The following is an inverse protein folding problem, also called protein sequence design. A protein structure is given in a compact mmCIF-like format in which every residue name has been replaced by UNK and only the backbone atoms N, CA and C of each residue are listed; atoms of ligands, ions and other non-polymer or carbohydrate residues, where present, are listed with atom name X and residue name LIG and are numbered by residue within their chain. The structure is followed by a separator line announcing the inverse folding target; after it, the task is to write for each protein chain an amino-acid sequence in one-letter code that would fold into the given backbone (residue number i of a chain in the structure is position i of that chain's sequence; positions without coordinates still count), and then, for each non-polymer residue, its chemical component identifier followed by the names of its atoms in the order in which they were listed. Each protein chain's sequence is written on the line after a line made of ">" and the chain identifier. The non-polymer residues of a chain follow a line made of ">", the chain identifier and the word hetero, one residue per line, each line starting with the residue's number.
data_IF_879030380086
#
_entry.id   IF_879030380086
#
_cell.length_a   1.000
_cell.length_b   1.000
_cell.length_c   1.000
_cell.angle_alpha   90.00
_cell.angle_beta   90.00
_cell.angle_gamma   90.00
#
_symmetry.space_group_name_H-M   'P 1'
#
loop_
_entity.id
_entity.type
_entity.pdbx_description
1 polymer ?
#
# COMPACT_ATOMS: atom_id res chain seq x y z
N UNK A 1 -38.13 -1.86 16.32
CA UNK A 1 -36.99 -2.40 15.50
C UNK A 1 -36.62 -2.49 14.23
N UNK A 2 -35.95 -2.10 14.09
CA UNK A 2 -36.04 -1.66 12.17
C UNK A 2 -35.54 -4.09 11.49
N UNK A 3 -35.89 -4.04 10.34
CA UNK A 3 -35.22 -5.05 10.06
C UNK A 3 -33.93 -5.92 9.91
N UNK A 4 -32.90 -4.46 9.96
CA UNK A 4 -31.78 -4.99 10.58
C UNK A 4 -31.56 -5.34 11.79
N UNK A 5 -32.42 -5.08 12.76
CA UNK A 5 -32.48 -5.28 14.08
C UNK A 5 -32.67 -6.98 14.25
N UNK A 6 -34.25 -7.38 13.67
CA UNK A 6 -34.49 -8.56 13.31
C UNK A 6 -33.44 -9.50 12.73
N UNK A 7 -32.68 -9.45 11.86
CA UNK A 7 -31.37 -9.74 10.94
C UNK A 7 -30.72 -10.08 11.90
N UNK A 8 -29.98 -9.27 12.85
CA UNK A 8 -28.88 -8.97 13.64
C UNK A 8 -29.54 -10.28 14.54
N UNK A 9 -30.58 -10.09 15.54
CA UNK A 9 -30.92 -11.37 16.41
C UNK A 9 -30.87 -12.61 16.01
N UNK A 10 -31.21 -12.71 14.58
CA UNK A 10 -31.47 -14.10 14.28
C UNK A 10 -29.51 -14.65 13.87
N UNK A 11 -29.18 -13.32 13.12
CA UNK A 11 -27.70 -14.08 13.58
C UNK A 11 -27.11 -14.57 14.47
N UNK A 12 -27.08 -13.95 16.24
CA UNK A 12 -26.73 -14.06 17.03
C UNK A 12 -27.20 -15.27 17.62
N UNK A 13 -28.98 -15.54 17.54
CA UNK A 13 -29.30 -16.66 17.86
C UNK A 13 -28.92 -18.18 17.14
N UNK A 14 -28.85 -17.89 15.83
CA UNK A 14 -28.24 -19.41 14.97
C UNK A 14 -26.79 -19.32 15.03
N UNK A 15 -25.94 -18.19 15.62
CA UNK A 15 -24.64 -18.38 16.05
C UNK A 15 -24.53 -19.00 16.67
N UNK A 16 -25.34 -18.79 18.36
CA UNK A 16 -25.07 -19.71 19.54
C UNK A 16 -25.42 -21.11 19.22
N UNK A 17 -26.49 -21.43 18.46
CA UNK A 17 -26.80 -22.52 18.09
C UNK A 17 -25.77 -23.57 17.22
N UNK A 18 -25.40 -22.75 16.68
CA UNK A 18 -24.50 -23.46 15.64
C UNK A 18 -23.22 -23.83 16.29
N UNK A 19 -22.72 -23.23 17.33
CA UNK A 19 -22.01 -23.36 18.45
C UNK A 19 -22.21 -24.68 19.26
N UNK A 20 -23.04 -24.52 19.48
CA UNK A 20 -23.78 -25.93 20.23
C UNK A 20 -23.99 -27.09 19.48
N UNK A 21 -24.20 -27.08 18.08
CA UNK A 21 -24.43 -28.41 17.55
C UNK A 21 -23.08 -28.94 17.15
N UNK A 22 -21.97 -27.76 16.84
CA UNK A 22 -20.50 -28.17 16.14
C UNK A 22 -20.12 -28.97 17.38
N UNK A 23 -20.47 -28.41 18.74
CA UNK A 23 -19.70 -28.76 20.11
C UNK A 23 -19.97 -30.18 19.86
N UNK A 24 -21.54 -30.17 20.28
CA UNK A 24 -22.44 -31.91 19.73
C UNK A 24 -21.64 -32.87 19.12
N UNK A 25 -21.45 -32.08 17.78
CA UNK A 25 -21.00 -33.06 16.80
C UNK A 25 -19.14 -33.47 17.20
N UNK A 26 -18.77 -32.44 17.14
CA UNK A 26 -17.10 -32.74 17.81
C UNK A 26 -17.06 -33.58 18.57
N UNK A 27 -17.54 -33.93 19.73
CA UNK A 27 -17.59 -34.75 20.82
C UNK A 27 -18.30 -36.58 20.39
N UNK A 28 -18.87 -36.36 19.25
CA UNK A 28 -19.34 -37.85 18.44
C UNK A 28 -18.27 -37.93 17.53
N UNK A 29 -17.88 -36.79 17.10
CA UNK A 29 -16.37 -37.29 15.88
C UNK A 29 -15.16 -37.67 16.56
N UNK A 30 -14.98 -36.96 17.40
CA UNK A 30 -13.27 -36.91 18.41
C UNK A 30 -13.66 -38.02 18.58
N UNK A 31 -14.76 -38.83 19.49
CA UNK A 31 -14.77 -39.98 19.68
C UNK A 31 -14.42 -41.20 18.82
N UNK A 32 -14.52 -41.11 17.38
CA UNK A 32 -14.08 -42.21 16.33
C UNK A 32 -12.33 -42.16 16.34
N UNK A 33 -11.82 -41.06 16.83
CA UNK A 33 -10.47 -40.97 16.44
C UNK A 33 -9.85 -41.28 17.74
N UNK A 34 -8.46 -42.43 17.33
CA UNK A 34 -7.87 -42.93 18.46
C UNK A 34 -6.97 -42.32 18.95
N UNK A 35 -7.33 -41.22 19.76
CA UNK A 35 -6.72 -40.08 21.01
C UNK A 35 -7.49 -40.38 21.88
N UNK A 36 -6.13 -39.76 22.77
CA UNK A 36 -6.19 -40.17 24.61
C UNK A 36 -7.98 -39.12 25.02
N UNK A 37 -8.47 -39.46 25.81
CA UNK A 37 -9.98 -39.00 26.09
C UNK A 37 -9.13 -37.59 26.89
N UNK A 38 -8.51 -36.89 27.55
CA UNK A 38 -7.99 -35.98 28.13
C UNK A 38 -7.76 -35.07 27.19
N UNK A 39 -7.27 -35.39 25.79
CA UNK A 39 -6.96 -34.49 24.60
C UNK A 39 -8.29 -34.28 23.77
N UNK A 40 -9.09 -35.17 23.99
CA UNK A 40 -10.44 -34.67 22.81
C UNK A 40 -11.00 -34.14 23.54
N UNK A 41 -11.29 -33.79 24.80
CA UNK A 41 -11.44 -32.24 25.44
C UNK A 41 -10.92 -31.37 24.84
N UNK A 42 -9.46 -31.26 24.96
CA UNK A 42 -8.88 -30.01 24.33
C UNK A 42 -9.09 -29.56 23.01
N UNK A 43 -8.95 -30.60 22.27
CA UNK A 43 -9.09 -30.24 20.96
C UNK A 43 -10.81 -29.85 20.51
N UNK A 44 -11.47 -30.30 21.35
CA UNK A 44 -12.93 -29.88 20.80
C UNK A 44 -12.85 -28.52 21.61
N UNK A 45 -12.15 -27.98 22.58
CA UNK A 45 -12.17 -26.86 22.90
C UNK A 45 -11.60 -25.40 22.05
N UNK A 46 -10.20 -26.21 21.75
CA UNK A 46 -9.62 -25.09 20.75
C UNK A 46 -10.48 -25.04 19.77
N UNK A 47 -10.95 -26.02 19.07
CA UNK A 47 -12.10 -25.32 17.62
C UNK A 47 -13.25 -24.46 18.06
N UNK A 48 -13.96 -24.87 19.18
CA UNK A 48 -15.28 -24.35 19.21
C UNK A 48 -14.55 -22.96 19.98
N UNK A 49 -13.57 -22.45 20.59
CA UNK A 49 -13.10 -21.51 20.85
C UNK A 49 -12.23 -20.77 19.65
N UNK A 50 -11.84 -20.88 18.57
CA UNK A 50 -11.25 -21.01 17.71
C UNK A 50 -12.68 -20.18 16.57
N UNK A 51 -13.44 -20.76 16.20
CA UNK A 51 -14.48 -21.03 15.39
C UNK A 51 -15.69 -19.51 16.07
N UNK A 52 -16.18 -19.73 17.65
CA UNK A 52 -16.66 -18.72 18.02
C UNK A 52 -15.90 -17.54 18.06
N UNK A 53 -14.43 -17.28 18.44
CA UNK A 53 -13.26 -16.16 18.60
C UNK A 53 -14.13 -15.24 16.66
N UNK A 54 -14.05 -16.36 15.51
CA UNK A 54 -14.16 -15.72 14.19
C UNK A 54 -15.54 -15.05 13.89
N UNK A 55 -16.60 -15.87 14.34
CA UNK A 55 -18.06 -15.46 14.93
C UNK A 55 -18.15 -14.22 15.59
N UNK A 56 -18.27 -14.38 16.36
CA UNK A 56 -17.85 -13.08 17.47
C UNK A 56 -17.14 -11.55 16.45
N UNK A 57 -16.11 -11.92 15.99
CA UNK A 57 -15.31 -10.73 15.00
C UNK A 57 -16.44 -10.22 14.42
N UNK A 58 -17.09 -11.34 13.25
CA UNK A 58 -18.35 -10.77 12.65
C UNK A 58 -19.26 -10.84 13.00
N UNK A 59 -19.74 -10.53 14.61
CA UNK A 59 -20.96 -10.48 14.61
C UNK A 59 -20.72 -8.63 15.23
N UNK A 60 -19.40 -7.98 16.05
CA UNK A 60 -19.21 -6.56 16.02
C UNK A 60 -18.83 -6.43 14.91
N UNK A 61 -18.24 -6.87 13.98
CA UNK A 61 -18.72 -5.99 12.70
C UNK A 61 -19.91 -5.86 12.00
N UNK A 62 -20.85 -6.64 12.03
CA UNK A 62 -22.38 -6.64 11.41
C UNK A 62 -22.81 -5.49 12.56
N UNK A 63 -23.05 -5.97 13.83
CA UNK A 63 -23.67 -4.49 14.88
C UNK A 63 -23.09 -3.16 14.20
N UNK A 64 -21.27 -2.67 14.17
CA UNK A 64 -21.09 -1.66 13.51
C UNK A 64 -21.63 -1.34 12.31
N UNK A 65 -21.86 -2.38 11.53
CA UNK A 65 -22.61 -1.84 10.51
C UNK A 65 -23.99 -1.91 10.52
N UNK A 66 -24.62 -1.97 11.41
CA UNK A 66 -26.28 -1.96 11.95
C UNK A 66 -26.30 -0.29 12.18
N UNK A 67 -24.99 0.49 12.57
CA UNK A 67 -25.34 1.59 13.68
C UNK A 67 -24.74 2.78 12.68
N UNK A 68 -24.40 2.41 11.47
CA UNK A 68 -24.32 3.38 10.71
C UNK A 68 -25.81 3.69 9.68
N UNK A 69 -26.15 4.25 9.64
CA UNK A 69 -27.89 4.61 9.29
C UNK A 69 -27.33 4.95 7.91
N UNK A 70 -28.75 4.63 6.56
CA UNK A 70 -28.62 4.37 5.76
C UNK A 70 -28.25 6.03 5.02
N UNK A 71 -27.01 6.36 4.06
CA UNK A 71 -27.18 7.20 3.51
C UNK A 71 -28.33 7.26 2.61
N UNK A 72 -28.83 8.30 3.23
CA UNK A 72 -29.93 8.78 1.21
C UNK A 72 -28.85 9.47 0.56
N UNK A 73 -29.60 9.04 -0.37
CA UNK A 73 -28.64 9.48 -1.70
C UNK A 73 -28.97 10.78 -2.10
N UNK A 74 -28.81 11.76 -1.57
CA UNK A 74 -28.81 12.94 -2.09
C UNK A 74 -27.21 13.26 -2.37
N UNK A 75 -27.31 14.12 -3.34
CA UNK A 75 -25.69 14.80 -3.71
C UNK A 75 -25.35 15.02 -2.74
N UNK A 76 -24.04 14.59 -1.85
CA UNK A 76 -23.62 15.04 -0.76
C UNK A 76 -22.27 15.59 -1.19
N UNK A 77 -22.90 17.32 -0.56
CA UNK A 77 -21.68 18.22 -0.37
C UNK A 77 -20.59 18.15 0.30
N UNK A 78 -19.26 17.54 0.00
CA UNK A 78 -18.76 17.27 0.70
C UNK A 78 -18.31 17.97 1.47
N UNK A 79 -18.83 18.11 2.83
CA UNK A 79 -18.51 18.42 4.04
C UNK A 79 -18.98 17.71 5.41
N UNK A 80 -18.31 16.68 5.25
CA UNK A 80 -18.17 15.90 6.88
C UNK A 80 -16.37 15.72 6.79
N UNK A 81 -15.65 16.80 7.14
CA UNK A 81 -14.45 17.24 7.66
C UNK A 81 -13.95 18.10 8.20
N UNK A 82 -14.77 19.08 8.85
CA UNK A 82 -14.83 20.44 9.78
C UNK A 82 -16.14 20.64 10.46
N UNK A 83 -16.30 19.81 11.79
CA UNK A 83 -16.86 20.11 12.72
C UNK A 83 -16.05 21.26 14.00
N UNK A 84 -15.22 21.64 12.84
CA UNK A 84 -13.95 22.92 14.03
C UNK A 84 -13.67 24.04 13.62
N UNK A 85 -13.70 24.43 12.01
CA UNK A 85 -13.67 25.94 11.79
C UNK A 85 -15.02 25.88 11.28
N UNK A 86 -15.74 25.59 9.67
CA UNK A 86 -16.54 26.68 8.97
C UNK A 86 -17.78 26.67 9.76
N UNK A 87 -18.18 25.58 10.50
CA UNK A 87 -19.65 25.50 10.89
C UNK A 87 -20.10 26.64 12.36
N UNK A 88 -19.10 26.65 13.03
CA UNK A 88 -19.09 26.92 14.02
C UNK A 88 -19.24 28.97 14.21
N UNK A 89 -19.17 29.56 13.29
CA UNK A 89 -19.43 31.37 12.99
C UNK A 89 -20.65 31.40 12.63
N UNK A 90 -21.66 30.88 12.19
CA UNK A 90 -22.68 30.79 11.75
C UNK A 90 -23.86 30.15 12.86
N UNK A 91 -23.82 30.26 13.78
CA UNK A 91 -24.32 29.29 15.07
C UNK A 91 -24.81 30.42 16.08
N UNK A 92 -25.87 30.89 16.72
CA UNK A 92 -25.92 31.36 18.33
C UNK A 92 -25.30 30.51 19.12
N UNK A 93 -24.63 31.23 20.51
CA UNK A 93 -23.96 31.02 20.78
C UNK A 93 -24.32 29.94 22.09
N UNK A 94 -25.90 30.01 22.41
CA UNK A 94 -27.26 29.18 23.30
C UNK A 94 -27.18 27.81 22.55
N UNK A 95 -26.66 27.78 21.13
CA UNK A 95 -26.61 25.99 20.13
C UNK A 95 -25.99 25.09 20.48
N UNK A 96 -24.53 25.84 20.95
CA UNK A 96 -22.83 24.90 21.04
C UNK A 96 -22.78 24.30 22.22
N UNK A 97 -22.65 23.15 21.61
CA UNK A 97 -22.14 22.09 22.95
C UNK A 97 -20.80 23.08 23.51
N UNK A 98 -20.59 22.47 24.82
CA UNK A 98 -19.30 22.60 25.76
C UNK A 98 -17.86 22.56 24.57
N UNK A 99 -17.55 21.67 24.32
CA UNK A 99 -16.39 21.54 23.10
C UNK A 99 -16.77 22.98 21.94
N UNK A 100 -17.67 22.83 21.49
CA UNK A 100 -17.85 24.57 20.21
C UNK A 100 -17.55 25.70 21.10
N UNK A 101 -18.41 25.80 22.56
CA UNK A 101 -17.85 27.11 23.14
C UNK A 101 -16.47 27.03 23.46
N UNK A 102 -15.74 26.03 24.26
CA UNK A 102 -14.37 26.18 24.00
C UNK A 102 -13.49 26.30 22.89
N UNK A 103 -13.91 26.10 21.66
CA UNK A 103 -13.21 26.28 20.16
C UNK A 103 -13.22 27.77 19.94
N UNK A 104 -14.72 28.19 20.06
CA UNK A 104 -14.84 29.84 20.21
C UNK A 104 -14.21 30.32 21.00
N UNK A 105 -14.20 30.12 22.31
CA UNK A 105 -13.45 30.81 23.29
C UNK A 105 -11.82 31.18 23.15
N UNK A 106 -10.88 30.02 22.63
CA UNK A 106 -9.79 29.85 21.83
C UNK A 106 -9.54 30.55 20.14
N UNK A 107 -10.09 30.49 20.13
CA UNK A 107 -10.21 31.18 19.03
C UNK A 107 -10.38 32.53 18.91
N UNK A 108 -10.97 33.29 19.75
CA UNK A 108 -11.28 34.68 20.05
C UNK A 108 -9.90 35.30 21.11
N UNK A 109 -9.52 34.51 22.19
CA UNK A 109 -9.02 34.80 23.07
C UNK A 109 -7.21 33.92 23.05
N UNK A 110 -7.04 33.47 22.50
CA UNK A 110 -5.75 32.59 21.99
C UNK A 110 -5.77 32.37 20.53
N UNK A 111 -5.68 33.11 19.61
CA UNK A 111 -6.23 32.61 17.96
C UNK A 111 -4.71 32.19 17.44
N UNK A 112 -3.60 32.48 18.48
CA UNK A 112 -2.02 31.80 17.51
C UNK A 112 -2.33 30.06 18.06
N UNK A 113 -2.43 29.40 19.21
CA UNK A 113 -2.67 28.49 19.82
C UNK A 113 -3.87 27.41 19.20
N UNK A 114 -4.92 28.25 18.28
CA UNK A 114 -6.22 27.78 17.66
C UNK A 114 -5.46 27.05 16.21
N UNK A 115 -4.94 28.40 15.52
CA UNK A 115 -4.09 28.08 14.45
C UNK A 115 -3.80 26.67 14.71
N UNK A 116 -2.46 26.71 15.27
CA UNK A 116 -1.48 25.85 15.58
C UNK A 116 -2.20 24.62 15.59
N UNK A 117 -3.34 24.18 16.39
CA UNK A 117 -3.84 23.11 16.88
C UNK A 117 -5.18 22.63 15.63
N UNK A 118 -5.38 23.80 14.89
CA UNK A 118 -6.52 23.05 13.98
C UNK A 118 -5.02 22.43 12.48
N UNK A 119 -4.26 23.63 12.50
CA UNK A 119 -3.08 22.85 11.64
C UNK A 119 -2.21 21.55 11.83
N UNK A 120 -2.40 21.63 13.11
CA UNK A 120 -2.03 20.10 13.27
C UNK A 120 -3.30 18.99 12.75
N UNK A 121 -4.34 19.35 13.20
CA UNK A 121 -5.34 18.03 13.24
C UNK A 121 -5.65 18.08 11.56
N UNK A 122 -5.58 19.08 10.53
CA UNK A 122 -5.33 19.10 9.50
C UNK A 122 -4.08 18.39 9.02
N UNK A 123 -3.11 18.25 9.18
CA UNK A 123 -2.14 17.39 9.00
C UNK A 123 -2.78 15.99 9.32
N UNK A 124 -2.80 15.47 10.67
CA UNK A 124 -3.62 14.29 11.10
C UNK A 124 -4.99 13.66 9.92
N UNK A 125 -5.34 14.73 9.39
CA UNK A 125 -6.20 13.92 8.58
C UNK A 125 -5.67 14.03 7.33
N UNK A 126 -4.90 14.88 6.72
CA UNK A 126 -4.05 14.47 5.67
C UNK A 126 -3.10 13.25 6.10
N UNK A 127 -2.21 12.89 7.21
CA UNK A 127 -2.32 11.12 7.06
C UNK A 127 -3.43 10.18 7.03
N UNK A 128 -4.32 10.15 7.66
CA UNK A 128 -5.34 9.41 7.81
C UNK A 128 -5.95 9.14 6.10
N UNK A 129 -6.02 10.49 5.31
CA UNK A 129 -6.38 10.21 4.06
C UNK A 129 -4.85 9.40 3.19
N UNK A 130 -3.74 9.70 3.59
CA UNK A 130 -2.84 8.68 3.12
C UNK A 130 -2.47 7.69 3.56
N UNK A 131 -3.01 6.88 4.41
CA UNK A 131 -3.06 5.44 5.26
C UNK A 131 -4.37 5.10 4.15
N UNK A 132 -5.46 5.18 3.87
CA UNK A 132 -6.35 4.95 3.35
C UNK A 132 -5.90 4.98 1.30
N UNK A 133 -5.14 5.68 0.97
CA UNK A 133 -4.32 5.41 -0.26
C UNK A 133 -3.58 4.55 -0.22
N UNK A 134 -2.41 4.26 0.53
CA UNK A 134 -1.24 3.35 0.44
C UNK A 134 -2.21 2.37 0.64
N UNK A 135 -3.00 1.28 1.65
CA UNK A 135 -3.48 0.31 1.23
C UNK A 135 -4.38 0.05 0.25
N UNK A 136 -4.76 0.80 -0.51
CA UNK A 136 -5.44 0.65 -1.43
C UNK A 136 -4.18 0.52 -2.92
N UNK A 137 -3.21 0.96 -2.86
CA UNK A 137 -2.01 1.30 -4.27
C UNK A 137 -1.31 -0.44 -3.94
N UNK A 138 -1.07 -0.48 -2.71
CA UNK A 138 0.03 -1.72 -2.17
C UNK A 138 0.07 -3.10 -3.13
N UNK A 139 -1.63 -3.40 -3.02
CA UNK A 139 -1.24 -4.48 -3.96
C UNK A 139 -1.18 -4.32 -5.20
N UNK A 140 -1.39 -3.25 -6.16
CA UNK A 140 -1.31 -3.16 -7.31
C UNK A 140 0.07 -3.03 -8.01
N UNK A 141 0.99 -2.75 -6.57
CA UNK A 141 2.27 -2.29 -6.87
C UNK A 141 3.19 -3.39 -6.25
N UNK A 142 3.12 -4.53 -6.10
CA UNK A 142 3.68 -5.26 -5.46
C UNK A 142 5.71 -5.08 -5.58
N UNK A 143 6.18 -4.84 -6.30
CA UNK A 143 7.57 -4.54 -6.74
C UNK A 143 7.90 -3.08 -5.49
N UNK A 144 7.04 -2.18 -5.48
CA UNK A 144 6.92 -1.17 -4.97
C UNK A 144 6.23 -1.37 -3.29
N UNK A 145 5.95 -2.38 -2.64
CA UNK A 145 6.19 -3.03 -0.97
C UNK A 145 6.71 -2.05 -0.66
N UNK A 146 8.66 -2.57 -0.89
CA UNK A 146 9.45 -2.21 0.11
C UNK A 146 10.10 -0.51 0.45
N UNK A 147 9.83 0.21 -0.79
CA UNK A 147 9.15 1.46 -0.52
C UNK A 147 8.31 1.90 -0.38
N UNK A 148 7.17 1.67 -0.02
CA UNK A 148 5.69 2.07 0.14
C UNK A 148 6.11 1.51 1.75
N UNK A 149 6.25 0.34 1.89
CA UNK A 149 6.05 0.08 3.88
C UNK A 149 7.41 1.30 4.34
N UNK A 150 8.37 1.36 3.90
CA UNK A 150 9.33 2.58 4.54
C UNK A 150 8.31 3.76 4.77
N UNK A 151 7.99 4.34 3.73
CA UNK A 151 6.84 5.62 3.82
C UNK A 151 6.18 5.62 5.20
N UNK A 152 5.27 4.57 4.58
CA UNK A 152 4.17 4.24 5.53
C UNK A 152 4.39 3.91 7.43
N UNK A 153 5.29 3.39 8.11
CA UNK A 153 6.15 3.35 8.38
C UNK A 153 6.50 4.98 9.42
N UNK A 154 7.19 5.67 8.45
CA UNK A 154 7.95 7.12 8.93
C UNK A 154 6.29 7.96 8.88
N UNK A 155 5.63 8.17 8.02
CA UNK A 155 4.47 8.72 8.47
C UNK A 155 3.28 8.16 9.18
N UNK A 156 3.62 7.09 9.77
CA UNK A 156 2.65 6.42 10.71
C UNK A 156 3.44 7.00 12.21
N UNK A 157 4.24 7.21 12.28
CA UNK A 157 5.07 7.62 13.44
C UNK A 157 5.36 8.94 13.48
N UNK A 158 4.92 10.25 12.33
CA UNK A 158 4.47 11.26 12.56
C UNK A 158 3.17 11.31 13.05
N UNK A 159 2.17 10.53 12.75
CA UNK A 159 0.72 10.89 13.15
C UNK A 159 0.40 10.18 14.01
N UNK A 160 1.13 9.27 15.02
CA UNK A 160 1.18 9.18 16.50
C UNK A 160 1.73 10.45 17.15
N UNK A 161 2.67 10.57 16.59
CA UNK A 161 3.09 12.02 17.41
C UNK A 161 2.26 12.95 17.44
N UNK A 162 1.63 13.21 15.88
CA UNK A 162 0.92 14.42 15.77
C UNK A 162 -0.61 14.11 16.81
N UNK A 163 -0.87 13.07 16.95
CA UNK A 163 -2.02 12.62 17.44
C UNK A 163 -2.11 13.07 19.04
N UNK A 164 -0.91 12.27 19.50
CA UNK A 164 -0.57 12.25 20.88
C UNK A 164 -0.17 14.18 21.46
N UNK A 165 0.51 14.44 20.34
CA UNK A 165 0.33 16.38 21.03
C UNK A 165 -1.11 17.14 20.55
N UNK A 166 -2.00 16.33 20.07
CA UNK A 166 -2.96 17.17 19.56
C UNK A 166 -4.24 16.73 20.89
N UNK A 167 -4.18 15.52 21.26
CA UNK A 167 -4.49 15.21 22.76
C UNK A 167 -4.10 15.90 24.21
N UNK A 168 -3.11 15.85 23.88
CA UNK A 168 -2.52 16.69 25.02
C UNK A 168 -2.84 18.20 25.02
N UNK A 169 -2.93 18.92 24.09
CA UNK A 169 -3.38 20.28 23.95
C UNK A 169 -4.64 20.49 24.35
N UNK A 170 -5.67 19.45 23.66
CA UNK A 170 -6.85 19.63 23.67
C UNK A 170 -7.71 19.14 25.48
N UNK A 171 -6.42 17.91 25.85
CA UNK A 171 -6.68 18.10 27.64
C UNK A 171 -6.53 19.12 28.29
N UNK A 172 -5.31 20.12 28.01
CA UNK A 172 -4.97 21.40 28.91
C UNK A 172 -6.14 22.67 28.45
N UNK A 173 -6.46 22.31 27.07
CA UNK A 173 -7.90 23.04 26.95
C UNK A 173 -9.26 23.12 27.96
N UNK A 174 -9.37 21.63 27.80
CA UNK A 174 -10.01 20.99 28.56
C UNK A 174 -10.55 21.46 30.41
N UNK A 175 -8.55 21.24 30.76
CA UNK A 175 -8.57 21.60 32.00
C UNK A 175 -8.80 22.62 32.27
N UNK A 176 -8.28 24.11 31.32
CA UNK A 176 -8.41 25.54 31.45
C UNK A 176 -9.77 25.81 31.18
N UNK A 177 -10.56 25.44 30.44
CA UNK A 177 -12.30 25.74 30.38
C UNK A 177 -12.76 25.15 31.55
N UNK A 178 -12.86 24.02 32.66
CA UNK A 178 -13.52 23.66 33.84
C UNK A 178 -13.10 24.62 34.73
N UNK A 179 -11.74 25.15 35.09
CA UNK A 179 -11.60 26.06 35.89
C UNK A 179 -12.16 27.35 35.62
N UNK A 180 -12.51 28.13 34.08
CA UNK A 180 -12.69 29.28 33.78
C UNK A 180 -13.83 29.32 34.14
N UNK A 181 -15.24 28.13 33.66
CA UNK A 181 -16.25 28.04 33.51
C UNK A 181 -17.03 28.02 35.46
N UNK A 182 -16.52 27.02 36.06
CA UNK A 182 -16.76 26.86 37.76
C UNK A 182 -15.83 27.36 38.61
N UNK A 183 -15.06 27.98 38.68
CA UNK A 183 -14.25 28.65 39.25
C UNK A 183 -13.12 30.35 38.54
N UNK A 184 -12.22 30.73 39.63
CA UNK A 184 -12.35 32.11 39.23
C UNK A 184 -11.42 32.14 37.88
N UNK A 185 -12.93 33.07 36.59
CA UNK A 185 -12.17 32.80 35.61
C UNK A 185 -11.09 33.97 35.03
N UNK A 186 -10.98 34.93 35.83
CA UNK A 186 -9.81 36.41 35.85
C UNK A 186 -8.38 35.11 35.99
N UNK A 187 -7.95 34.20 37.30
CA UNK A 187 -7.00 33.93 38.10
C UNK A 187 -6.52 32.48 36.45
N UNK A 188 -7.69 31.76 36.50
CA UNK A 188 -7.61 30.83 35.50
C UNK A 188 -7.05 31.22 34.09
N UNK A 189 -7.41 32.42 33.60
CA UNK A 189 -7.12 32.97 32.62
C UNK A 189 -5.00 33.44 32.46
N UNK A 190 -5.17 34.07 33.81
CA UNK A 190 -3.70 34.52 33.97
C UNK A 190 -2.89 33.31 34.12
N UNK A 191 -3.20 31.87 34.98
CA UNK A 191 -3.01 30.98 35.09
C UNK A 191 -2.07 29.69 33.69
N UNK A 192 -3.21 30.35 32.77
CA UNK A 192 -3.47 29.50 31.58
C UNK A 192 -2.37 30.43 30.04
N UNK A 193 -2.10 31.49 30.01
CA UNK A 193 -1.36 32.98 29.50
C UNK A 193 0.08 31.87 29.09
N UNK A 194 0.97 31.47 30.22
CA UNK A 194 1.75 31.20 30.16
C UNK A 194 2.09 29.73 29.37
N UNK A 195 0.70 28.81 29.55
CA UNK A 195 0.54 27.34 28.75
C UNK A 195 0.47 27.68 27.70
N UNK A 196 -0.11 28.38 27.05
CA UNK A 196 -0.35 28.43 25.74
C UNK A 196 0.57 28.27 25.04
N UNK A 197 1.76 29.57 25.48
CA UNK A 197 3.04 30.19 24.63
C UNK A 197 3.89 28.54 24.83
N UNK A 198 3.44 27.70 26.17
CA UNK A 198 4.34 26.69 26.03
C UNK A 198 3.96 25.61 25.02
N UNK A 199 2.39 25.29 24.69
CA UNK A 199 1.74 24.64 24.06
C UNK A 199 1.72 25.12 22.31
N UNK A 200 1.93 26.24 22.13
CA UNK A 200 2.71 26.71 20.62
C UNK A 200 3.16 26.25 20.10
N UNK A 201 4.64 26.58 21.14
CA UNK A 201 6.03 26.19 21.10
C UNK A 201 6.29 24.84 20.79
N UNK A 202 5.51 23.82 21.72
CA UNK A 202 5.80 22.30 21.93
C UNK A 202 5.04 21.61 20.23
N UNK A 203 3.46 22.57 19.77
CA UNK A 203 2.90 22.42 18.54
C UNK A 203 3.89 22.65 17.67
N UNK A 204 4.84 23.44 17.25
CA UNK A 204 5.58 24.03 15.97
C UNK A 204 6.87 23.18 16.31
N UNK A 205 7.31 22.94 17.41
CA UNK A 205 8.29 21.53 17.32
C UNK A 205 8.10 20.36 17.04
N UNK A 206 6.89 19.92 17.69
CA UNK A 206 6.50 18.87 16.99
C UNK A 206 6.53 18.14 15.16
N UNK A 207 5.82 19.49 14.91
CA UNK A 207 5.67 19.94 13.17
C UNK A 207 6.86 20.16 12.82
N UNK A 208 8.20 21.05 13.12
CA UNK A 208 9.21 20.81 12.46
C UNK A 208 10.37 19.50 12.90
N UNK A 209 9.98 18.37 13.50
CA UNK A 209 10.45 17.37 13.12
C UNK A 209 10.33 16.78 12.37
N UNK A 210 8.72 16.84 11.54
CA UNK A 210 8.26 16.44 10.09
C UNK A 210 9.09 16.53 9.34
N UNK A 211 9.97 17.57 9.44
CA UNK A 211 11.23 18.75 8.18
C UNK A 211 12.17 17.28 8.14
N UNK A 212 12.51 17.10 9.33
CA UNK A 212 13.15 15.98 9.33
C UNK A 212 12.96 14.29 8.66
N UNK A 213 11.89 13.96 8.80
CA UNK A 213 10.72 13.31 7.96
C UNK A 213 10.96 13.34 6.70
N UNK A 214 10.92 14.52 6.57
CA UNK A 214 10.70 14.72 4.81
C UNK A 214 11.91 14.60 3.93
N UNK A 215 13.01 14.79 4.77
CA UNK A 215 14.10 14.30 4.57
C UNK A 215 14.61 12.97 4.53
N UNK A 216 13.93 12.37 4.99
CA UNK A 216 14.38 10.95 5.17
C UNK A 216 13.35 9.96 3.97
N UNK A 217 12.09 10.79 3.87
CA UNK A 217 11.40 10.10 2.98
C UNK A 217 11.73 10.36 1.58
N UNK A 218 12.49 11.72 1.14
CA UNK A 218 13.02 11.74 -0.05
C UNK A 218 14.31 11.17 -0.40
N UNK A 219 15.08 10.92 1.58
CA UNK A 219 16.29 9.97 1.02
C UNK A 219 15.35 8.07 0.33
N UNK A 220 15.00 7.51 1.22
CA UNK A 220 14.17 6.55 0.40
C UNK A 220 13.89 6.20 -0.85
N UNK A 221 13.10 7.41 -1.33
CA UNK A 221 12.90 7.80 -2.91
C UNK A 221 13.78 7.62 -3.91
N UNK A 222 15.31 8.53 -3.47
CA UNK A 222 16.29 8.68 -3.88
C UNK A 222 17.40 7.38 -4.09
N UNK A 223 17.09 6.76 -2.79
CA UNK A 223 17.42 5.09 -2.89
C UNK A 223 16.70 3.87 -3.69
N UNK A 224 15.59 4.37 -3.85
CA UNK A 224 14.82 3.67 -5.05
C UNK A 224 14.54 3.52 -6.55
N UNK A 225 15.02 4.97 -6.52
CA UNK A 225 15.71 5.19 -7.77
C UNK A 225 17.33 4.68 -8.33
N UNK A 226 17.97 4.90 -7.58
CA UNK A 226 18.94 4.77 -7.42
C UNK A 226 19.38 3.18 -7.91
N UNK A 227 18.32 1.90 -6.93
CA UNK A 227 18.44 0.82 -7.62
C UNK A 227 17.65 0.76 -8.74
N UNK A 228 17.09 1.32 -9.22
CA UNK A 228 16.26 1.04 -10.67
C UNK A 228 16.97 1.71 -11.52
N UNK A 229 17.87 2.73 -11.23
CA UNK A 229 18.87 2.98 -12.40
C UNK A 229 20.40 1.77 -12.51
N UNK A 230 20.67 1.31 -11.41
CA UNK A 230 21.83 -0.17 -11.25
C UNK A 230 21.01 -1.40 -11.93
N UNK A 231 20.04 -1.48 -11.93
CA UNK A 231 18.84 -2.51 -12.91
C UNK A 231 18.62 -2.59 -14.44
N UNK A 232 19.04 -0.79 -14.78
CA UNK A 232 18.69 -0.62 -16.05
C UNK A 232 19.77 -0.97 -16.58
N UNK A 233 21.22 -0.68 -16.06
CA UNK A 233 22.70 -0.60 -16.43
C UNK A 233 23.11 -1.92 -16.54
N UNK A 234 22.03 -3.50 -15.92
CA UNK A 234 22.94 -4.78 -15.67
C UNK A 234 21.79 -5.61 -16.27
N UNK A 235 22.83 -5.77 -17.38
CA UNK A 235 22.52 -7.62 -18.64
C UNK A 235 22.18 -8.60 -17.69
N UNK A 236 22.58 -8.67 -16.24
CA UNK A 236 22.78 -10.30 -15.51
C UNK A 236 21.63 -10.30 -15.42
N UNK A 237 20.88 -11.29 -15.11
CA UNK A 237 19.67 -12.14 -14.86
C UNK A 237 20.10 -12.33 -13.10
N UNK A 238 18.68 -11.94 -12.27
CA UNK A 238 19.13 -12.32 -11.18
C UNK A 238 19.09 -13.72 -10.82
N UNK A 239 19.66 -13.96 -9.78
CA UNK A 239 20.05 -15.23 -9.07
C UNK A 239 18.74 -16.35 -9.22
N UNK A 240 19.08 -17.53 -9.62
CA UNK A 240 17.51 -18.67 -10.09
C UNK A 240 16.81 -18.49 -8.61
N UNK A 241 17.31 -18.56 -6.99
CA UNK A 241 16.15 -17.96 -6.15
C UNK A 241 15.24 -17.18 -6.03
N UNK A 242 15.59 -15.79 -6.90
CA UNK A 242 14.96 -14.70 -6.83
C UNK A 242 13.68 -14.82 -8.11
N UNK A 243 13.81 -15.35 -8.90
CA UNK A 243 12.93 -15.45 -10.05
C UNK A 243 12.50 -14.22 -10.86
N UNK A 244 12.79 -14.31 -12.19
CA UNK A 244 12.09 -13.12 -12.75
C UNK A 244 10.96 -13.28 -12.71
N UNK A 245 10.39 -11.78 -11.78
CA UNK A 245 9.15 -12.45 -11.43
C UNK A 245 8.56 -10.88 -12.34
N UNK A 246 7.80 -11.66 -13.58
CA UNK A 246 7.33 -10.60 -14.44
C UNK A 246 5.93 -9.94 -13.74
N UNK A 247 6.10 -8.47 -14.55
CA UNK A 247 4.66 -7.70 -14.04
C UNK A 247 3.67 -8.78 -14.29
N UNK A 248 2.49 -8.45 -13.56
CA UNK A 248 0.72 -9.36 -14.03
C UNK A 248 0.72 -8.12 -14.89
N UNK A 249 -0.36 -8.85 -15.69
CA UNK A 249 -1.04 -8.11 -16.83
C UNK A 249 -1.58 -6.71 -16.63
N UNK A 250 -2.67 -6.49 -15.74
CA UNK A 250 -3.29 -5.30 -14.88
C UNK A 250 -2.38 -4.72 -14.67
N UNK A 251 -1.27 -4.86 -13.39
CA UNK A 251 -0.30 -3.81 -13.63
C UNK A 251 0.91 -3.20 -14.88
N UNK A 252 0.98 -4.20 -15.66
CA UNK A 252 1.74 -3.23 -16.84
C UNK A 252 0.97 -2.38 -17.24
N UNK A 253 -0.49 -2.86 -17.88
CA UNK A 253 -1.51 -2.16 -18.44
C UNK A 253 -1.61 -0.69 -17.81
N UNK A 254 -2.14 -0.78 -16.70
CA UNK A 254 -1.35 0.26 -15.82
C UNK A 254 -0.33 1.33 -15.94
N UNK A 255 0.58 0.72 -16.00
CA UNK A 255 2.12 1.33 -16.28
C UNK A 255 2.40 2.38 -17.72
N UNK A 256 1.44 1.26 -18.49
CA UNK A 256 1.18 1.51 -19.46
C UNK A 256 0.65 2.45 -20.28
N UNK A 257 -0.44 3.03 -19.46
CA UNK A 257 -1.62 3.82 -19.65
C UNK A 257 -0.78 5.04 -18.94
N UNK A 258 -0.21 4.74 -17.82
CA UNK A 258 0.40 6.14 -17.25
C UNK A 258 1.15 6.62 -17.98
N UNK A 259 2.33 5.57 -18.79
CA UNK A 259 3.56 6.13 -19.77
C UNK A 259 2.61 6.75 -21.33
N UNK A 260 1.40 6.39 -21.27
CA UNK A 260 0.84 7.00 -22.60
C UNK A 260 0.44 8.04 -22.05
N UNK A 261 -0.27 8.37 -21.05
CA UNK A 261 -0.75 9.90 -20.55
C UNK A 261 0.59 11.36 -20.33
N UNK A 262 1.60 10.78 -20.00
CA UNK A 262 3.16 10.94 -19.13
C UNK A 262 3.55 11.84 -20.95
N UNK A 263 3.55 10.76 -22.36
CA UNK A 263 4.04 11.46 -23.36
C UNK A 263 5.44 10.67 -23.34
N UNK A 264 5.38 9.58 -22.59
CA UNK A 264 7.11 8.90 -22.96
C UNK A 264 6.72 7.61 -23.96
N UNK A 265 7.07 8.41 -25.05
CA UNK A 265 6.32 7.23 -26.27
C UNK A 265 7.71 6.17 -26.59
N UNK A 266 9.08 7.03 -26.71
CA UNK A 266 10.18 6.02 -26.81
C UNK A 266 10.12 4.55 -25.84
N UNK A 267 9.94 5.19 -24.11
CA UNK A 267 9.83 4.07 -23.42
C UNK A 267 8.40 3.25 -23.80
N UNK A 268 7.63 3.65 -23.85
CA UNK A 268 5.96 3.20 -24.42
C UNK A 268 6.75 2.05 -25.99
N UNK A 269 6.88 2.57 -27.14
CA UNK A 269 7.45 1.70 -28.25
C UNK A 269 8.32 0.66 -27.73
N UNK A 270 9.13 1.00 -26.78
CA UNK A 270 10.34 -0.09 -26.42
C UNK A 270 9.85 -1.09 -25.93
N UNK A 271 8.83 -1.00 -24.94
CA UNK A 271 7.96 -1.89 -24.50
C UNK A 271 7.10 -2.48 -25.12
N UNK A 272 6.48 -2.48 -26.24
CA UNK A 272 5.75 -2.67 -27.43
C UNK A 272 6.55 -3.64 -27.96
N UNK A 273 8.09 -3.34 -28.53
CA UNK A 273 8.94 -3.78 -29.16
C UNK A 273 9.10 -5.39 -28.69
N UNK A 274 9.55 -5.06 -26.93
CA UNK A 274 9.76 -6.31 -26.52
C UNK A 274 9.07 -7.23 -26.27
N UNK A 275 7.20 -6.67 -25.72
CA UNK A 275 6.40 -7.58 -26.19
C UNK A 275 6.38 -8.48 -27.38
N UNK A 276 6.39 -7.91 -28.65
CA UNK A 276 6.50 -8.25 -29.81
C UNK A 276 7.66 -9.67 -30.09
N UNK A 277 8.41 -9.07 -29.43
CA UNK A 277 9.48 -9.95 -29.68
C UNK A 277 9.07 -11.16 -29.24
N UNK A 278 9.29 -11.25 -27.71
CA UNK A 278 8.53 -11.94 -26.75
C UNK A 278 7.60 -13.21 -27.23
N UNK A 279 6.56 -12.76 -28.22
CA UNK A 279 5.51 -13.62 -28.98
C UNK A 279 6.69 -14.66 -29.33
N UNK A 280 7.27 -13.48 -30.88
CA UNK A 280 8.36 -14.62 -31.55
C UNK A 280 9.11 -15.37 -31.13
N UNK A 281 9.66 -15.17 -29.84
CA UNK A 281 10.48 -16.29 -29.30
C UNK A 281 9.58 -17.09 -28.55
N UNK A 282 8.34 -17.03 -28.12
CA UNK A 282 7.47 -18.07 -27.20
C UNK A 282 6.78 -19.13 -28.79
N UNK A 283 6.98 -18.76 -29.93
CA UNK A 283 6.22 -18.93 -30.79
C UNK A 283 7.27 -20.20 -31.48
N UNK A 284 8.69 -19.90 -31.62
CA UNK A 284 10.16 -20.65 -32.38
C UNK A 284 9.75 -21.43 -30.76
N UNK A 285 10.15 -20.88 -29.44
CA UNK A 285 10.08 -22.11 -28.63
C UNK A 285 9.11 -23.36 -28.48
N UNK A 286 7.84 -23.17 -29.11
CA UNK A 286 6.92 -24.05 -29.17
C UNK A 286 6.98 -24.66 -30.59
N UNK A 287 7.68 -24.43 -31.91
CA UNK A 287 8.43 -25.00 -32.84
C UNK A 287 8.79 -25.76 -32.30
N UNK A 288 10.50 -25.47 -31.74
CA UNK A 288 11.50 -26.40 -31.16
C UNK A 288 11.01 -27.74 -30.71
N UNK A 289 9.98 -27.54 -29.31
CA UNK A 289 9.67 -28.43 -28.77
C UNK A 289 8.88 -29.49 -30.03
N UNK A 290 7.89 -28.89 -30.57
CA UNK A 290 7.40 -29.98 -31.52
C UNK A 290 8.32 -30.82 -32.56
N UNK A 291 8.99 -29.98 -32.66
CA UNK A 291 10.28 -30.70 -33.71
C UNK A 291 10.96 -31.95 -33.04
N UNK A 292 11.40 -31.74 -31.50
CA UNK A 292 11.89 -32.65 -30.50
C UNK A 292 10.94 -33.71 -30.17
N UNK A 293 9.67 -33.81 -30.29
CA UNK A 293 8.92 -34.47 -29.92
C UNK A 293 8.77 -35.07 -31.57
N UNK A 294 8.58 -35.14 -32.46
CA UNK A 294 8.66 -35.41 -33.77
C UNK A 294 9.85 -36.18 -34.34
N UNK A 295 10.70 -35.97 -34.35
CA UNK A 295 11.91 -36.25 -34.34
C UNK A 295 13.06 -36.54 -33.02
N UNK A 296 12.65 -37.33 -32.31
CA UNK A 296 13.67 -37.42 -30.79
C UNK A 296 15.16 -37.48 -31.15
N UNK A 297 15.52 -37.79 -32.16
CA UNK A 297 17.20 -37.78 -33.05
C UNK A 297 17.58 -37.10 -33.10
N UNK A 298 17.35 -35.68 -33.59
CA UNK A 298 17.76 -34.66 -33.66
C UNK A 298 18.41 -33.77 -32.20
N UNK A 299 19.12 -33.57 -32.85
CA UNK A 299 20.28 -32.67 -31.14
C UNK A 299 19.36 -31.62 -30.99
N UNK A 300 18.16 -31.22 -30.63
CA UNK A 300 17.88 -29.76 -30.74
C UNK A 300 17.75 -29.48 -29.10
N UNK A 301 18.13 -29.71 -27.93
CA UNK A 301 17.83 -29.32 -26.59
C UNK A 301 18.90 -27.95 -26.37
N UNK A 302 20.24 -27.84 -26.89
CA UNK A 302 21.38 -26.71 -27.48
C UNK A 302 20.13 -25.29 -27.54
N UNK A 303 19.40 -25.67 -29.36
CA UNK A 303 18.50 -24.80 -29.92
C UNK A 303 17.91 -24.33 -28.72
N UNK A 304 16.58 -25.44 -28.13
CA UNK A 304 15.80 -24.57 -26.89
C UNK A 304 16.36 -24.20 -25.64
N UNK A 305 17.46 -24.29 -25.12
CA UNK A 305 18.19 -23.87 -24.34
C UNK A 305 18.42 -22.11 -24.80
N UNK A 306 19.00 -22.17 -25.62
CA UNK A 306 18.68 -20.80 -26.18
C UNK A 306 18.10 -19.59 -26.37
N UNK A 307 16.89 -20.52 -26.93
CA UNK A 307 15.79 -19.65 -27.04
C UNK A 307 15.27 -19.44 -25.18
N UNK A 308 15.14 -20.38 -24.57
CA UNK A 308 14.35 -20.34 -23.58
C UNK A 308 15.42 -19.09 -22.40
N UNK A 309 16.82 -18.56 -22.99
CA UNK A 309 17.51 -17.80 -22.51
C UNK A 309 17.47 -16.63 -22.86
N UNK A 310 16.76 -16.24 -24.45
CA UNK A 310 16.86 -15.36 -24.93
C UNK A 310 15.04 -14.52 -24.80
N UNK A 311 14.03 -15.27 -24.06
CA UNK A 311 13.13 -15.13 -23.53
C UNK A 311 13.26 -14.66 -21.93
N UNK A 312 14.02 -15.34 -21.38
CA UNK A 312 14.65 -14.93 -19.99
C UNK A 312 15.19 -13.46 -20.02
N UNK A 313 15.80 -13.03 -20.47
CA UNK A 313 16.55 -11.84 -21.31
C UNK A 313 15.78 -10.81 -21.39
N UNK A 314 14.80 -10.95 -22.18
CA UNK A 314 13.77 -10.35 -22.96
C UNK A 314 12.41 -9.85 -21.97
N UNK A 315 12.16 -11.05 -20.95
CA UNK A 315 11.38 -10.63 -19.69
C UNK A 315 12.25 -9.68 -18.68
N UNK A 316 13.70 -9.84 -18.81
CA UNK A 316 14.21 -9.21 -17.80
C UNK A 316 14.21 -7.62 -17.99
N UNK A 317 14.51 -7.49 -19.61
CA UNK A 317 14.23 -6.03 -20.18
C UNK A 317 12.98 -5.44 -19.81
N UNK A 318 12.24 -6.24 -19.87
CA UNK A 318 10.90 -5.62 -20.13
C UNK A 318 10.91 -4.89 -18.55
N UNK A 319 11.08 -5.63 -17.43
CA UNK A 319 10.94 -5.83 -16.46
C UNK A 319 11.63 -5.01 -15.56
N UNK A 320 12.76 -3.90 -16.18
CA UNK A 320 14.01 -3.01 -15.70
C UNK A 320 13.12 -1.97 -16.12
N UNK A 321 12.87 -2.13 -17.45
CA UNK A 321 11.90 -0.71 -17.77
C UNK A 321 10.90 -0.41 -16.89
N UNK A 322 9.59 -1.43 -16.84
CA UNK A 322 8.46 -1.20 -15.90
C UNK A 322 8.78 -0.87 -14.72
N UNK A 323 9.60 -1.51 -13.99
CA UNK A 323 10.25 -0.83 -12.69
C UNK A 323 10.65 0.50 -12.44
N UNK A 324 11.60 1.11 -13.37
CA UNK A 324 12.12 2.06 -13.47
C UNK A 324 11.14 3.31 -13.34
N UNK A 325 9.70 2.99 -14.56
CA UNK A 325 8.56 3.72 -14.79
C UNK A 325 7.50 3.59 -13.43
N UNK A 326 7.39 2.73 -12.78
CA UNK A 326 6.57 1.89 -11.44
C UNK A 326 7.00 3.33 -10.99
N UNK A 327 8.12 3.65 -10.42
CA UNK A 327 8.43 4.49 -9.11
C UNK A 327 7.74 5.60 -9.15
N UNK A 328 7.84 6.63 -10.40
CA UNK A 328 7.40 7.54 -10.48
C UNK A 328 5.41 7.46 -10.44
N UNK A 329 4.98 7.22 -11.13
CA UNK A 329 4.00 6.63 -10.96
C UNK A 329 3.17 6.63 -10.05
N UNK A 330 3.49 5.40 -9.16
CA UNK A 330 3.66 5.70 -7.64
C UNK A 330 3.52 6.60 -7.08
N UNK A 331 4.53 7.35 -6.94
CA UNK A 331 4.69 8.40 -6.29
C UNK A 331 3.05 9.39 -6.58
N UNK A 332 3.07 9.58 -7.72
CA UNK A 332 2.13 10.86 -8.52
C UNK A 332 1.00 10.63 -7.80
N UNK A 333 0.54 8.81 -7.73
CA UNK A 333 -0.51 8.21 -7.40
C UNK A 333 -1.17 8.34 -5.80
N UNK A 334 0.30 8.81 -4.96
CA UNK A 334 0.05 8.80 -3.98
C UNK A 334 0.08 10.47 -3.19
N UNK A 335 0.57 11.39 -4.15
CA UNK A 335 0.48 12.79 -4.33
C UNK A 335 2.04 13.53 -3.71
N UNK A 336 2.78 12.43 -4.13
CA UNK A 336 4.41 12.44 -3.63
C UNK A 336 5.20 13.50 -4.24
N UNK A 337 5.63 14.28 -4.09
CA UNK A 337 6.24 15.12 -5.20
C UNK A 337 7.57 14.72 -5.36
N UNK A 338 8.48 14.12 -6.59
CA UNK A 338 9.34 13.19 -6.74
C UNK A 338 10.49 14.12 -6.68
N UNK A 339 11.89 14.16 -6.25
CA UNK A 339 12.91 15.14 -6.02
C UNK A 339 13.49 15.23 -7.17
N UNK A 340 13.66 16.40 -7.94
CA UNK A 340 13.98 17.01 -9.17
C UNK A 340 15.04 15.95 -9.92
N UNK A 341 16.07 16.24 -9.02
CA UNK A 341 17.30 15.83 -9.97
C UNK A 341 17.10 14.25 -9.81
N UNK A 342 16.78 13.29 -8.46
CA UNK A 342 16.83 12.07 -8.95
C UNK A 342 15.83 11.47 -9.75
N UNK A 343 15.05 12.18 -10.07
CA UNK A 343 14.07 11.72 -11.05
C UNK A 343 14.30 12.24 -12.32
N UNK A 344 15.24 13.37 -12.77
CA UNK A 344 15.13 13.75 -14.89
C UNK A 344 16.22 12.65 -14.53
N UNK A 345 17.28 12.62 -13.31
CA UNK A 345 18.28 12.23 -13.91
C UNK A 345 17.86 10.25 -14.06
N UNK A 346 16.84 9.47 -13.42
CA UNK A 346 16.03 8.19 -13.58
C UNK A 346 15.91 8.41 -14.95
N UNK A 347 14.87 9.03 -15.62
CA UNK A 347 14.45 9.23 -17.08
C UNK A 347 15.56 9.69 -18.18
N UNK A 348 16.78 10.46 -17.86
CA UNK A 348 17.94 10.53 -18.71
C UNK A 348 18.65 8.54 -18.61
N UNK A 349 18.44 8.19 -17.92
CA UNK A 349 19.19 6.77 -17.67
C UNK A 349 18.59 5.96 -18.20
N UNK A 350 16.93 5.88 -18.08
CA UNK A 350 15.75 5.44 -19.00
C UNK A 350 16.45 5.39 -20.49
N UNK A 351 16.34 6.26 -21.13
CA UNK A 351 16.62 6.92 -22.63
C UNK A 351 18.11 6.28 -23.14
N UNK A 352 18.63 6.66 -22.49
CA UNK A 352 20.16 6.10 -22.57
C UNK A 352 19.98 4.39 -22.73
N UNK A 353 19.70 3.62 -21.70
CA UNK A 353 19.69 2.10 -21.25
C UNK A 353 19.17 2.11 -23.10
N UNK A 354 17.91 2.05 -23.11
CA UNK A 354 16.88 1.63 -24.06
C UNK A 354 17.85 1.08 -25.25
N UNK A 355 18.63 1.84 -26.15
CA UNK A 355 18.91 1.31 -27.03
C UNK A 355 20.00 0.02 -26.70
N UNK A 356 21.15 -0.08 -25.35
CA UNK A 356 21.52 -1.01 -24.88
C UNK A 356 21.10 -2.41 -24.91
N UNK A 357 19.55 -1.80 -23.83
CA UNK A 357 18.91 -3.41 -23.51
C UNK A 357 18.24 -3.65 -24.94
N UNK A 358 17.70 -2.79 -25.91
CA UNK A 358 17.50 -3.50 -27.24
C UNK A 358 18.52 -4.48 -27.85
N UNK A 359 19.42 -3.46 -28.11
CA UNK A 359 20.91 -4.43 -28.55
C UNK A 359 20.95 -5.92 -28.10
N UNK A 360 21.40 -5.95 -26.48
CA UNK A 360 21.53 -7.01 -25.92
C UNK A 360 20.36 -7.94 -25.80
N UNK A 361 19.14 -7.83 -25.48
CA UNK A 361 18.35 -8.42 -26.39
C UNK A 361 18.12 -9.28 -27.48
N UNK A 362 18.48 -8.64 -28.60
CA UNK A 362 18.79 -8.83 -29.91
C UNK A 362 19.88 -9.73 -30.41
N UNK A 363 20.62 -9.88 -29.55
CA UNK A 363 22.18 -10.30 -29.59
C UNK A 363 21.77 -12.10 -28.91
N UNK A 364 21.11 -11.68 -28.07
CA UNK A 364 19.72 -13.16 -27.41
C UNK A 364 19.62 -14.22 -28.25
N UNK A 365 18.17 -13.09 -28.89
CA UNK A 365 17.88 -13.74 -30.19
C UNK A 365 17.98 -14.43 -31.37
N UNK A 366 19.51 -13.63 -32.17
CA UNK A 366 19.71 -13.54 -33.20
C UNK A 366 20.91 -15.16 -32.22
N UNK A 367 21.40 -15.14 -31.40
CA UNK A 367 22.23 -16.27 -30.74
C UNK A 367 21.59 -17.48 -31.01
N UNK A 368 20.07 -17.40 -30.59
CA UNK A 368 19.09 -18.65 -30.61
C UNK A 368 18.82 -18.99 -32.01
N UNK A 369 18.56 -17.87 -33.23
CA UNK A 369 18.29 -18.34 -34.34
C UNK A 369 19.14 -18.52 -35.07
N UNK A 370 20.72 -18.52 -35.13
CA UNK A 370 21.84 -18.84 -35.04
C UNK A 370 22.40 -20.40 -34.53
N UNK A 371 21.77 -20.96 -33.97
CA UNK A 371 22.09 -22.44 -32.72
C UNK A 371 22.16 -23.03 -33.52
N UNK A 372 22.19 -23.46 -34.88
CA UNK A 372 22.72 -24.46 -36.26
C UNK A 372 24.28 -24.60 -35.72
N UNK A 373 24.31 -25.85 -34.86
CA UNK A 373 25.46 -26.59 -34.51
C UNK A 373 25.27 -27.60 -35.13
N UNK A 374 26.39 -28.14 -36.53
CA UNK A 374 25.95 -29.59 -36.63
C UNK A 374 26.78 -30.47 -35.60
N UNK A 375 26.65 -31.01 -35.02
CA UNK A 375 27.21 -31.87 -33.59
C UNK A 375 27.64 -32.81 -34.89
N UNK A 376 29.07 -33.14 -34.93
CA UNK A 376 29.21 -33.92 -35.67
C UNK A 376 29.30 -35.11 -34.91
N UNK A 377 28.73 -36.74 -35.12
CA UNK A 377 28.50 -37.88 -34.11
C UNK A 377 29.66 -37.88 -33.66
N UNK A 378 29.61 -38.07 -32.31
CA UNK A 378 31.27 -38.76 -31.83
C UNK A 378 31.46 -40.08 -32.37
N UNK A 379 32.04 -40.30 -33.37
CA UNK A 379 32.94 -41.14 -33.61
C UNK A 379 33.70 -41.77 -32.67
N UNK A 380 33.12 -42.95 -32.21
CA UNK A 380 34.24 -43.53 -30.64
C UNK A 380 34.74 -44.25 -31.84
N UNK A 381 36.05 -43.82 -31.51
CA UNK A 381 37.31 -44.80 -32.07
C UNK A 381 37.54 -46.09 -31.52
N UNK A 382 37.41 -46.95 -32.08
CA UNK A 382 37.68 -48.27 -31.60
C UNK A 382 38.84 -48.15 -30.32
#
# INVERSE_FOLDING_TARGET
>A
MGFADIIFLFYLILGVLGLILLWQWLLGYITTLDVAPEKRGLITLAIVSLIGLIWLSYAFKLNHWRQIPPSSSAPASSNHGSVLAEDLLNQPVENLSEEQKLARFEQENFPELYDNRISLYRDIKGLDAFFIKIQKLAPLVPKQIPLLNRIYQLRQNTHQQYSQRYLEVSQQLRHFWVHYTTGNSEDALQKFQPVVNRLIKTIQQTRGDDLDNQAKQEQYIIESMRAAETLLKSNKLPAAQLGITSYKLDNRQRIMEWLNKNGSTNLLETLRMLSNQRAHILQQIQMVKNYIQRYPDLPLARTLQLWQTALQHNMYAEYRLLYAAEIPATLEQLAITPPEKPHARLDATIETQIPNILRFVNTMVTQAEQAYAPTAPKTNKR
#
